data_IF_099723617480
#
_entry.id   IF_099723617480
#
_cell.length_a   1.000
_cell.length_b   1.000
_cell.length_c   1.000
_cell.angle_alpha   90.00
_cell.angle_beta   90.00
_cell.angle_gamma   90.00
#
_symmetry.space_group_name_H-M   'P 1'
#
loop_
_entity.id
_entity.type
_entity.pdbx_description
1 polymer ?
#
# COMPACT_ATOMS: atom_id res chain seq x y z
N UNK A 1 -11.91 -1.89 13.50
CA UNK A 1 -10.36 -1.11 12.45
C UNK A 1 -10.09 -0.58 13.40
N UNK A 2 -8.38 -0.44 13.28
CA UNK A 2 -7.43 0.30 14.00
C UNK A 2 -6.16 0.74 13.39
N UNK A 3 -5.75 1.73 13.73
CA UNK A 3 -4.89 2.82 13.24
C UNK A 3 -3.45 2.15 13.35
N UNK A 4 -2.95 2.87 12.00
CA UNK A 4 -1.17 2.25 12.02
C UNK A 4 -0.39 3.54 11.55
N UNK A 5 0.32 3.66 12.25
CA UNK A 5 1.07 5.19 11.38
C UNK A 5 2.35 4.30 11.10
N UNK A 6 3.26 4.90 9.74
CA UNK A 6 4.03 4.38 8.77
C UNK A 6 4.60 5.57 8.64
N UNK A 7 5.68 6.34 8.50
CA UNK A 7 6.92 7.04 8.16
C UNK A 7 7.09 6.69 7.11
N UNK A 8 7.18 7.12 5.71
CA UNK A 8 7.48 7.13 4.28
C UNK A 8 8.26 8.56 4.34
N UNK A 9 9.47 7.76 3.40
CA UNK A 9 10.66 8.80 2.86
C UNK A 9 10.36 9.64 2.03
N UNK A 10 10.44 10.86 1.80
CA UNK A 10 9.83 11.82 0.59
C UNK A 10 10.28 11.14 -0.46
N UNK A 11 9.79 11.49 -1.42
CA UNK A 11 9.96 11.02 -3.05
C UNK A 11 10.22 9.38 -3.07
N UNK A 12 10.40 8.65 -2.18
CA UNK A 12 10.13 6.84 -2.57
C UNK A 12 8.83 6.91 -2.96
N UNK A 13 8.72 6.32 -4.41
CA UNK A 13 7.48 5.54 -5.09
C UNK A 13 7.54 3.95 -3.80
N UNK A 14 6.31 3.85 -3.37
CA UNK A 14 6.28 1.88 -2.63
C UNK A 14 5.02 2.11 -3.28
N UNK A 15 4.44 0.41 -3.55
CA UNK A 15 3.05 -0.07 -3.55
C UNK A 15 2.55 -0.22 -2.01
N UNK A 16 1.20 -0.10 -2.12
CA UNK A 16 0.67 -0.36 -0.45
C UNK A 16 0.53 -2.02 -0.05
N UNK A 17 1.46 -2.93 -0.87
CA UNK A 17 1.92 -3.81 -0.12
C UNK A 17 3.26 -3.97 0.36
N UNK A 18 3.93 -2.96 0.23
CA UNK A 18 5.28 -2.16 0.97
C UNK A 18 5.24 -1.82 2.61
N UNK A 19 3.93 -0.81 2.06
CA UNK A 19 3.52 -0.20 3.33
C UNK A 19 3.03 -1.66 4.52
N UNK A 20 2.25 -2.20 3.81
CA UNK A 20 1.61 -3.73 4.87
C UNK A 20 2.88 -4.71 5.53
N UNK A 21 3.45 -4.77 4.58
CA UNK A 21 5.04 -5.48 5.08
C UNK A 21 6.17 -4.78 6.15
N UNK A 22 5.84 -3.55 6.22
CA UNK A 22 6.75 -2.52 7.24
C UNK A 22 6.00 -2.69 7.95
N UNK A 23 4.56 -2.17 8.35
CA UNK A 23 3.27 -2.47 9.56
C UNK A 23 3.48 -3.73 10.10
N UNK A 24 3.84 -4.98 8.78
CA UNK A 24 4.03 -6.36 10.03
C UNK A 24 5.12 -6.26 10.44
N UNK A 25 6.27 -5.96 9.87
CA UNK A 25 7.72 -5.85 10.87
C UNK A 25 7.51 -5.22 11.87
N UNK A 26 6.76 -4.08 12.63
CA UNK A 26 6.49 -3.88 13.53
C UNK A 26 5.11 -4.22 14.41
N UNK A 27 4.28 -4.61 13.86
CA UNK A 27 3.21 -5.61 14.52
C UNK A 27 2.97 -7.32 13.50
N UNK A 28 3.75 -8.02 14.27
CA UNK A 28 3.73 -9.44 13.67
C UNK A 28 2.31 -10.00 13.87
N UNK A 29 1.32 -9.62 14.77
CA UNK A 29 0.00 -10.03 14.38
C UNK A 29 -1.10 -9.76 12.74
N UNK A 30 -0.35 -8.53 12.65
CA UNK A 30 -1.22 -8.35 11.20
C UNK A 30 -0.73 -9.60 10.13
N UNK A 31 -2.11 -9.62 9.65
CA UNK A 31 -2.14 -11.05 8.77
C UNK A 31 -2.39 -10.50 6.85
N UNK A 32 -1.95 -10.42 5.70
CA UNK A 32 -2.41 -10.47 4.32
C UNK A 32 -1.77 -11.54 3.97
N UNK A 33 -2.71 -12.27 2.34
CA UNK A 33 -2.14 -12.53 1.69
C UNK A 33 -1.30 -12.06 0.51
N UNK A 34 -0.29 -12.40 -0.29
CA UNK A 34 0.67 -11.92 -0.88
C UNK A 34 1.77 -13.36 -1.18
N UNK A 35 2.03 -12.88 -2.81
CA UNK A 35 3.16 -13.94 -3.13
C UNK A 35 3.89 -13.37 -4.46
N UNK A 36 3.34 -12.80 -5.81
CA UNK A 36 3.97 -12.62 -6.71
C UNK A 36 5.14 -11.46 -6.82
N UNK A 37 4.03 -10.60 -5.75
CA UNK A 37 4.16 -8.98 -5.40
C UNK A 37 4.20 -8.05 -7.63
N UNK A 38 4.14 -8.82 -8.44
CA UNK A 38 4.20 -8.27 -9.88
C UNK A 38 2.85 -8.43 -10.78
N UNK A 39 1.78 -8.36 -9.58
CA UNK A 39 0.21 -8.47 -10.00
C UNK A 39 -0.57 -9.70 -11.13
N UNK A 40 0.80 -10.26 -10.90
CA UNK A 40 0.26 -11.81 -11.33
C UNK A 40 -0.96 -13.23 -10.83
N UNK A 41 -0.54 -13.02 -9.79
CA UNK A 41 -1.10 -14.36 -9.39
C UNK A 41 -2.45 -14.30 -8.29
N UNK A 42 -2.76 -12.72 -8.29
CA UNK A 42 -3.91 -12.42 -7.22
C UNK A 42 -4.13 -12.38 -5.76
N UNK A 43 -3.38 -12.52 -5.42
CA UNK A 43 -3.00 -12.88 -3.98
C UNK A 43 -3.40 -11.96 -2.87
N UNK A 44 -2.51 -10.87 -3.05
CA UNK A 44 -2.97 -9.43 -2.19
C UNK A 44 -3.77 -8.89 -3.02
N UNK A 45 -5.00 -9.29 -2.95
CA UNK A 45 -6.49 -8.40 -3.35
C UNK A 45 -7.46 -7.88 -2.15
N UNK A 46 -7.43 -6.38 -1.99
CA UNK A 46 -8.06 -5.69 -0.62
C UNK A 46 -8.75 -4.72 -1.33
N UNK A 47 -9.85 -4.26 -0.82
CA UNK A 47 -10.60 -3.12 -0.74
C UNK A 47 -9.85 -1.64 -0.34
N UNK A 48 -9.48 -0.93 -1.10
CA UNK A 48 -8.52 0.19 -0.87
C UNK A 48 -9.23 1.07 -1.13
N UNK A 49 -10.01 2.12 -0.19
CA UNK A 49 -10.98 3.78 -0.51
C UNK A 49 -11.86 3.01 -0.95
N UNK A 50 -12.04 2.30 -0.69
CA UNK A 50 -13.40 1.56 -1.51
C UNK A 50 -14.17 0.86 -3.06
N UNK A 51 -12.35 1.07 -3.37
CA UNK A 51 -12.33 -0.08 -4.91
C UNK A 51 -11.08 -1.20 -4.48
N UNK A 52 -11.78 -2.83 -5.17
CA UNK A 52 -11.13 -3.57 -5.17
C UNK A 52 -9.77 -3.26 -5.96
N UNK A 53 -8.78 -3.77 -5.81
CA UNK A 53 -7.24 -3.64 -6.63
C UNK A 53 -6.88 -4.88 -5.87
N UNK A 54 -4.95 -5.19 -6.83
CA UNK A 54 -4.21 -5.67 -5.89
C UNK A 54 -3.04 -4.39 -4.85
N UNK A 55 -3.16 -5.15 -4.02
CA UNK A 55 -2.04 -4.08 -3.12
C UNK A 55 -0.31 -4.23 -3.72
N UNK A 56 0.06 -5.57 -4.40
CA UNK A 56 1.78 -5.27 -5.00
C UNK A 56 1.68 -4.11 -5.96
N UNK A 57 0.37 -3.72 -7.03
CA UNK A 57 0.83 -3.00 -7.84
C UNK A 57 -0.53 -1.60 -7.50
N UNK A 58 -0.57 -1.29 -6.37
CA UNK A 58 -1.17 -0.25 -6.25
C UNK A 58 -0.33 0.92 -5.26
N UNK A 59 0.09 1.95 -5.85
CA UNK A 59 0.77 3.05 -5.65
C UNK A 59 0.67 3.76 -4.83
N UNK A 60 1.35 4.12 -3.29
CA UNK A 60 1.24 4.82 -2.57
C UNK A 60 1.46 6.31 -3.11
N UNK A 61 0.16 7.22 -3.55
CA UNK A 61 0.36 8.51 -3.67
C UNK A 61 1.04 9.75 -2.89
N UNK A 62 1.91 10.22 -2.60
CA UNK A 62 2.28 11.64 -1.91
C UNK A 62 1.16 12.40 -2.46
N UNK A 63 0.27 12.92 -1.38
CA UNK A 63 -0.36 14.24 -2.17
C UNK A 63 0.65 15.30 -2.40
N UNK A 64 1.26 15.51 -3.60
CA UNK A 64 1.74 16.59 -3.85
C UNK A 64 0.55 17.53 -4.11
N UNK A 65 0.29 18.68 -3.43
CA UNK A 65 -0.40 19.66 -3.91
C UNK A 65 -0.08 20.27 -5.44
N UNK A 66 -0.23 19.05 -6.58
CA UNK A 66 -0.19 19.96 -7.92
C UNK A 66 -1.21 20.44 -7.87
N UNK A 67 -1.52 21.63 -7.82
CA UNK A 67 -2.44 23.04 -7.82
C UNK A 67 -2.63 22.78 -9.68
N UNK A 68 -3.45 21.90 -9.95
CA UNK A 68 -3.77 21.91 -11.60
C UNK A 68 -4.35 23.42 -11.89
N UNK A 69 -2.90 24.16 -12.73
CA UNK A 69 -3.29 25.05 -13.13
C UNK A 69 -4.10 24.80 -14.70
N UNK A 70 -5.84 25.14 -14.59
CA UNK A 70 -6.67 25.48 -15.34
C UNK A 70 -5.45 26.36 -16.64
#
# INVERSE_FOLDING_TARGET
>A
MQDYTLEAEEGRDMMLLDALIQLKEKDPSLSFRRSCREGVCGSDGLNMNGKNGLACITPIRHSTSRARRL
#
